data_IF_783202052726
#
_entry.id   IF_783202052726
#
_cell.length_a   1.000
_cell.length_b   1.000
_cell.length_c   1.000
_cell.angle_alpha   90.00
_cell.angle_beta   90.00
_cell.angle_gamma   90.00
#
_symmetry.space_group_name_H-M   'P 1'
#
loop_
_entity.id
_entity.type
_entity.pdbx_description
1 polymer ?
#
# COMPACT_ATOMS: atom_id res chain seq x y z
N UNK A 1 -5.05 17.08 -2.18
CA UNK A 1 -6.40 17.42 -3.06
C UNK A 1 -6.80 15.98 -3.10
N UNK A 2 -8.48 16.37 -3.32
CA UNK A 2 -9.45 15.50 -3.36
C UNK A 2 -9.90 14.79 -4.05
N UNK A 3 -9.27 15.38 -5.53
CA UNK A 3 -10.43 15.52 -6.73
C UNK A 3 -9.11 15.64 -7.59
N UNK A 4 -8.94 14.79 -9.29
CA UNK A 4 -8.50 14.56 -9.91
C UNK A 4 -9.37 15.56 -11.25
N UNK A 5 -9.61 16.29 -11.79
CA UNK A 5 -10.65 16.82 -12.84
C UNK A 5 -10.96 16.32 -14.04
N UNK A 6 -11.70 16.22 -15.01
CA UNK A 6 -11.93 15.94 -16.13
C UNK A 6 -10.66 16.03 -17.11
N UNK A 7 -10.20 15.24 -17.74
CA UNK A 7 -9.29 15.25 -19.10
C UNK A 7 -7.79 15.89 -18.53
N UNK A 8 -7.59 16.31 -17.28
CA UNK A 8 -6.25 16.53 -16.56
C UNK A 8 -5.03 16.43 -17.20
N UNK A 9 -5.13 14.66 -17.29
CA UNK A 9 -3.97 14.45 -18.16
C UNK A 9 -4.08 13.61 -19.53
N UNK A 10 -4.81 14.03 -20.15
CA UNK A 10 -5.34 13.11 -21.38
C UNK A 10 -4.05 13.51 -22.60
N UNK A 11 -4.11 12.38 -23.01
CA UNK A 11 -3.02 12.14 -23.87
C UNK A 11 -1.48 12.21 -23.06
N UNK A 12 -1.34 12.49 -22.05
CA UNK A 12 0.29 12.80 -21.69
C UNK A 12 1.11 11.51 -21.97
N UNK A 13 1.17 11.43 -23.19
CA UNK A 13 2.16 10.14 -23.25
C UNK A 13 3.56 10.22 -22.48
N UNK A 14 4.38 11.57 -21.94
CA UNK A 14 5.21 11.13 -21.23
C UNK A 14 5.08 10.93 -20.18
N UNK A 15 3.78 10.67 -19.43
CA UNK A 15 3.68 9.98 -17.99
C UNK A 15 4.20 9.31 -17.76
N UNK A 16 5.38 8.48 -17.47
CA UNK A 16 5.62 7.14 -17.31
C UNK A 16 5.09 6.51 -15.25
N UNK A 17 4.58 7.32 -14.70
CA UNK A 17 4.49 6.93 -13.55
C UNK A 17 3.29 7.66 -12.89
N UNK A 18 2.49 7.55 -12.07
CA UNK A 18 1.48 7.76 -11.18
C UNK A 18 1.48 7.58 -9.87
N UNK A 19 1.48 8.69 -9.00
CA UNK A 19 1.42 8.18 -7.69
C UNK A 19 -0.31 8.87 -7.14
N UNK A 20 -1.16 7.95 -6.83
CA UNK A 20 -2.65 8.44 -6.61
C UNK A 20 -2.17 8.79 -4.83
N UNK A 21 -2.49 10.06 -3.76
CA UNK A 21 -2.38 9.86 -2.58
C UNK A 21 -3.24 9.53 -1.95
N UNK A 22 -3.22 9.31 -0.78
CA UNK A 22 -4.57 8.83 0.06
C UNK A 22 -5.52 9.74 0.19
N UNK A 23 -5.27 11.23 -0.21
CA UNK A 23 -6.69 12.07 -0.17
C UNK A 23 -7.60 11.97 -1.23
N UNK A 24 -7.19 11.64 -2.21
CA UNK A 24 -8.22 11.40 -4.21
C UNK A 24 -9.29 10.62 -3.47
N UNK A 25 -10.21 10.93 -3.67
CA UNK A 25 -11.77 10.70 -3.48
C UNK A 25 -12.57 10.30 -4.78
N UNK A 26 -11.90 11.48 -5.96
CA UNK A 26 -12.44 11.48 -7.27
C UNK A 26 -11.69 11.61 -7.91
N UNK A 27 -11.91 10.91 -9.45
CA UNK A 27 -11.12 11.11 -10.36
C UNK A 27 -12.19 11.23 -11.47
N UNK A 28 -11.96 12.41 -12.48
CA UNK A 28 -12.61 12.81 -13.62
C UNK A 28 -12.63 12.12 -14.59
N UNK A 29 -14.01 12.23 -16.12
CA UNK A 29 -13.80 11.80 -17.14
C UNK A 29 -12.22 11.86 -17.76
N UNK A 30 -12.20 10.97 -18.24
CA UNK A 30 -11.34 10.69 -19.63
C UNK A 30 -9.38 11.30 -19.13
N UNK A 31 -9.48 11.06 -17.49
CA UNK A 31 -8.45 12.16 -16.22
C UNK A 31 -7.27 11.69 -17.00
N UNK A 32 -6.92 10.59 -17.40
CA UNK A 32 -5.59 9.98 -18.10
C UNK A 32 -5.97 9.30 -19.39
N UNK A 33 -7.07 9.28 -19.51
CA UNK A 33 -7.21 8.97 -21.47
C UNK A 33 -6.18 9.32 -22.29
N UNK A 34 -5.47 8.29 -23.00
CA UNK A 34 -4.47 7.92 -23.81
C UNK A 34 -3.09 8.25 -23.18
N UNK A 35 -2.67 8.02 -22.06
CA UNK A 35 -1.54 8.11 -21.26
C UNK A 35 -0.74 6.51 -21.44
N UNK A 36 -0.45 6.74 -22.91
CA UNK A 36 0.32 5.02 -23.26
C UNK A 36 1.34 5.17 -22.67
N UNK A 37 2.78 5.88 -21.93
CA UNK A 37 3.66 6.11 -21.27
C UNK A 37 3.48 5.44 -19.97
N UNK A 38 2.31 5.03 -19.52
CA UNK A 38 2.17 4.59 -18.24
C UNK A 38 2.89 3.29 -18.14
N UNK A 39 3.85 3.16 -17.45
CA UNK A 39 4.21 1.79 -16.61
C UNK A 39 4.28 1.47 -15.32
N UNK A 40 3.73 2.45 -14.54
CA UNK A 40 3.55 2.30 -12.86
C UNK A 40 2.39 3.26 -12.23
N UNK A 41 1.36 2.87 -11.61
CA UNK A 41 0.83 3.63 -10.79
C UNK A 41 0.98 3.13 -9.23
N UNK A 42 1.08 3.76 -8.26
CA UNK A 42 0.98 3.75 -7.14
C UNK A 42 -0.11 4.34 -6.10
N UNK A 43 -1.28 3.74 -5.71
CA UNK A 43 -2.26 3.93 -5.03
C UNK A 43 -2.05 3.84 -3.27
N UNK A 44 -2.29 4.72 -3.18
CA UNK A 44 -2.24 5.32 -1.57
C UNK A 44 -3.83 5.50 -0.74
N UNK A 45 -4.47 5.07 -1.89
CA UNK A 45 -6.40 5.36 -0.87
C UNK A 45 -6.50 4.47 -0.57
N UNK A 46 -6.84 4.34 0.66
CA UNK A 46 -7.62 3.83 1.85
C UNK A 46 -9.17 2.87 1.33
N UNK A 47 -9.55 4.11 0.24
CA UNK A 47 -11.02 3.99 -0.13
C UNK A 47 -10.92 4.01 -1.63
N UNK A 48 -11.53 3.27 -2.71
CA UNK A 48 -11.74 3.05 -4.15
C UNK A 48 -11.86 5.00 -4.29
N UNK A 49 -11.25 5.22 -5.15
CA UNK A 49 -12.12 6.62 -5.57
C UNK A 49 -12.73 6.40 -6.48
N UNK A 50 -14.07 7.45 -6.54
CA UNK A 50 -15.17 7.64 -7.26
C UNK A 50 -14.53 8.33 -8.65
N UNK A 51 -14.78 7.26 -10.05
CA UNK A 51 -13.89 7.33 -11.52
C UNK A 51 -15.53 7.68 -12.26
N UNK A 52 -15.03 8.64 -13.18
CA UNK A 52 -15.73 9.51 -14.11
C UNK A 52 -14.80 7.86 -15.43
N UNK A 53 -15.84 7.89 -16.30
CA UNK A 53 -15.86 7.38 -17.34
C UNK A 53 -14.53 7.07 -18.29
N UNK A 54 -14.04 6.09 -18.89
CA UNK A 54 -12.73 5.83 -19.47
C UNK A 54 -11.36 6.89 -19.60
N UNK A 55 -11.10 6.39 -17.65
CA UNK A 55 -10.37 7.35 -17.21
C UNK A 55 -8.88 6.55 -17.61
N UNK A 56 -8.45 5.52 -17.94
CA UNK A 56 -7.50 5.22 -18.67
C UNK A 56 -7.56 4.59 -19.83
N UNK A 57 -8.43 4.37 -20.84
CA UNK A 57 -8.52 4.62 -22.15
C UNK A 57 -7.40 4.72 -22.82
N UNK A 58 -7.06 3.67 -23.71
CA UNK A 58 -5.70 4.10 -24.37
C UNK A 58 -4.57 4.24 -23.65
N UNK A 59 -4.61 3.77 -22.09
CA UNK A 59 -3.08 3.17 -21.72
C UNK A 59 -2.78 1.99 -22.25
N UNK A 60 -1.42 1.64 -21.85
CA UNK A 60 -1.18 0.08 -22.18
C UNK A 60 -1.32 -0.72 -21.10
N UNK A 61 -2.46 -1.24 -21.14
CA UNK A 61 -2.96 -1.91 -19.53
C UNK A 61 -1.53 -3.25 -19.34
N UNK A 62 -1.06 -3.60 -20.39
CA UNK A 62 0.24 -4.96 -20.04
C UNK A 62 1.27 -4.49 -19.54
N UNK A 63 1.44 -3.21 -20.23
CA UNK A 63 3.13 -2.99 -19.11
C UNK A 63 2.87 -1.91 -18.21
N UNK A 64 1.52 -1.65 -17.82
CA UNK A 64 1.61 -0.90 -16.27
C UNK A 64 1.30 -1.60 -15.47
N UNK A 65 1.62 -1.64 -14.30
CA UNK A 65 1.82 -2.31 -12.38
C UNK A 65 1.06 -1.08 -12.22
N UNK A 66 0.10 -1.49 -11.19
CA UNK A 66 -0.94 -0.80 -10.34
C UNK A 66 -0.82 -1.81 -9.30
N UNK A 67 0.65 -0.98 -8.22
CA UNK A 67 0.56 -1.03 -6.96
C UNK A 67 -0.87 -0.74 -6.02
N UNK A 68 -1.07 -1.21 -5.34
CA UNK A 68 -2.50 -0.93 -4.09
C UNK A 68 -1.82 -1.59 -2.60
N UNK A 69 -2.72 -0.82 -1.86
CA UNK A 69 -2.22 -1.49 -0.13
C UNK A 69 -2.80 -2.56 -0.08
N UNK A 70 -1.93 -3.47 0.50
CA UNK A 70 -2.32 -4.70 1.26
C UNK A 70 -3.89 -4.73 1.68
N UNK A 71 -4.54 -5.58 1.16
CA UNK A 71 -5.90 -6.40 1.74
C UNK A 71 -7.10 -5.15 0.71
N UNK A 72 -6.63 -4.53 0.00
CA UNK A 72 -7.52 -3.70 -1.13
C UNK A 72 -7.01 -4.39 -2.51
N UNK A 73 -6.63 -5.46 -2.76
CA UNK A 73 -6.81 -6.05 -4.45
C UNK A 73 -7.91 -6.47 -5.08
N UNK A 74 -8.89 -7.12 -4.33
CA UNK A 74 -10.03 -7.15 -5.01
C UNK A 74 -11.13 -6.17 -5.03
N UNK A 75 -10.99 -5.09 -4.25
CA UNK A 75 -11.46 -4.06 -4.73
C UNK A 75 -10.99 -3.25 -6.18
N UNK A 76 -10.08 -2.79 -6.21
CA UNK A 76 -9.37 -2.18 -7.01
C UNK A 76 -9.33 -3.16 -8.04
N UNK A 77 -9.23 -4.71 -8.34
CA UNK A 77 -9.57 -5.39 -9.09
C UNK A 77 -10.75 -5.33 -10.30
N UNK A 78 -11.71 -5.12 -9.55
CA UNK A 78 -12.67 -4.90 -9.68
C UNK A 78 -13.75 -3.72 -10.19
N UNK A 79 -12.56 -2.71 -10.38
CA UNK A 79 -13.18 -1.24 -10.42
C UNK A 79 -12.47 -0.99 -11.94
N UNK A 80 -12.18 -0.30 -12.63
CA UNK A 80 -11.69 0.85 -13.69
C UNK A 80 -9.64 0.16 -13.34
N UNK A 81 -9.08 0.30 -12.50
CA UNK A 81 -7.85 -0.04 -12.20
C UNK A 81 -8.25 -1.67 -12.60
N UNK A 82 -8.80 -2.30 -12.73
CA UNK A 82 -9.09 -4.14 -13.19
C UNK A 82 -8.64 -3.90 -15.10
N UNK A 83 -8.56 -2.61 -15.54
CA UNK A 83 -8.45 -2.21 -16.66
C UNK A 83 -6.88 -3.03 -17.02
N UNK A 84 -5.69 -2.33 -16.03
CA UNK A 84 -4.59 -2.78 -15.89
C UNK A 84 -3.92 -4.48 -15.44
N UNK A 85 -4.10 -5.35 -16.24
CA UNK A 85 -3.91 -7.09 -15.94
C UNK A 85 -2.79 -7.02 -14.80
N UNK A 86 -2.14 -6.37 -14.41
CA UNK A 86 -1.34 -6.98 -13.57
C UNK A 86 -1.90 -6.09 -12.02
N UNK A 87 -1.80 -6.02 -11.19
CA UNK A 87 -2.16 -5.64 -9.67
C UNK A 87 -1.31 -5.88 -9.26
N UNK A 88 -0.89 -5.38 -8.26
CA UNK A 88 0.37 -5.93 -7.06
C UNK A 88 -0.06 -5.08 -5.78
N UNK A 89 0.24 -5.79 -4.58
CA UNK A 89 0.04 -5.67 -3.02
C UNK A 89 1.12 -4.74 -2.41
N UNK A 90 0.90 -3.76 -1.88
CA UNK A 90 2.33 -3.52 -1.22
C UNK A 90 1.59 -2.92 -0.08
N UNK A 91 3.00 -2.99 1.27
CA UNK A 91 2.61 -2.69 2.15
C UNK A 91 3.63 -1.05 2.95
N UNK A 92 3.12 -0.02 2.42
CA UNK A 92 3.67 1.03 2.39
C UNK A 92 4.53 1.49 3.82
N UNK A 93 3.83 0.72 4.93
CA UNK A 93 4.83 0.40 6.40
C UNK A 93 6.50 -0.09 6.32
N UNK A 94 6.73 -0.53 5.58
CA UNK A 94 7.69 -1.55 5.38
C UNK A 94 7.49 -2.51 6.29
N UNK A 95 6.63 -2.75 6.72
CA UNK A 95 6.23 -4.33 8.04
C UNK A 95 6.46 -5.75 7.36
N UNK A 96 6.29 -5.56 6.20
CA UNK A 96 6.26 -6.87 5.93
C UNK A 96 6.64 -8.43 6.31
N UNK A 97 7.44 -7.79 7.33
CA UNK A 97 8.11 -9.29 8.03
C UNK A 97 7.39 -9.40 9.36
N UNK A 98 6.71 -8.78 9.67
CA UNK A 98 5.71 -8.82 11.25
C UNK A 98 4.81 -10.14 11.01
N UNK A 99 5.37 -11.41 11.14
CA UNK A 99 4.45 -12.50 11.45
C UNK A 99 3.97 -12.39 12.77
N UNK A 100 2.68 -12.45 13.00
CA UNK A 100 2.03 -12.13 14.36
C UNK A 100 1.71 -14.11 14.25
N UNK A 101 2.59 -15.05 14.59
CA UNK A 101 2.40 -16.34 14.55
C UNK A 101 1.64 -15.76 16.20
N UNK A 102 0.25 -16.35 16.06
CA UNK A 102 -0.04 -16.50 17.97
C UNK A 102 0.55 -17.75 18.73
N UNK A 103 1.37 -18.59 18.43
CA UNK A 103 2.02 -19.62 18.87
C UNK A 103 3.57 -19.37 18.79
N UNK A 104 4.40 -17.83 18.70
CA UNK A 104 5.48 -17.48 19.08
C UNK A 104 5.99 -17.29 20.55
N UNK A 105 7.04 -18.46 20.57
CA UNK A 105 7.28 -18.53 21.99
C UNK A 105 8.81 -17.45 22.14
N UNK A 106 8.51 -16.67 23.35
CA UNK A 106 9.40 -16.06 24.05
C UNK A 106 10.59 -16.42 23.91
N UNK A 107 11.89 -15.45 23.19
CA UNK A 107 13.15 -16.40 23.14
C UNK A 107 13.86 -15.73 24.15
N UNK A 108 13.67 -14.48 24.07
CA UNK A 108 14.25 -13.01 24.88
C UNK A 108 13.62 -11.79 24.99
N UNK A 109 14.47 -11.20 25.96
CA UNK A 109 13.70 -10.52 26.77
C UNK A 109 14.68 -9.48 27.16
N UNK A 110 14.73 -7.75 26.84
CA UNK A 110 15.50 -7.07 27.21
C UNK A 110 14.48 -5.53 27.44
N UNK A 111 15.69 -4.79 28.40
CA UNK A 111 15.47 -3.68 28.29
C UNK A 111 15.47 -2.73 27.54
N UNK A 112 14.96 -1.08 27.54
CA UNK A 112 15.02 -0.28 26.90
C UNK A 112 16.42 -0.05 26.61
N UNK A 113 17.28 -0.28 27.28
CA UNK A 113 18.64 0.07 27.23
C UNK A 113 19.04 -1.14 26.85
N UNK A 114 18.66 -2.16 26.14
CA UNK A 114 19.35 -3.20 25.32
C UNK A 114 20.28 -4.48 26.38
N UNK A 115 20.03 -4.44 27.58
CA UNK A 115 20.18 -5.47 28.95
C UNK A 115 19.16 -6.27 28.73
N UNK A 116 19.89 -7.70 28.57
CA UNK A 116 18.72 -9.06 29.07
C UNK A 116 18.09 -8.89 30.15
N UNK A 117 17.25 -9.22 30.04
CA UNK A 117 15.72 -9.33 31.26
C UNK A 117 15.84 -10.87 31.66
N UNK A 118 16.07 -11.35 32.65
CA UNK A 118 15.65 -13.33 33.16
C UNK A 118 14.04 -13.07 33.30
N UNK A 119 13.54 -12.33 33.52
CA UNK A 119 11.96 -11.85 33.71
C UNK A 119 11.22 -10.63 33.16
N UNK A 120 9.68 -11.16 32.77
CA UNK A 120 9.22 -9.51 32.82
C UNK A 120 9.68 -8.11 33.89
N UNK A 121 9.89 -7.10 33.46
CA UNK A 121 10.70 -6.04 34.56
C UNK A 121 9.36 -4.98 34.11
N UNK A 122 8.87 -4.28 35.28
CA UNK A 122 7.56 -3.39 34.57
C UNK A 122 8.40 -2.23 34.11
N UNK A 123 7.84 -1.95 33.34
CA UNK A 123 7.90 -0.89 31.88
C UNK A 123 8.08 -1.76 30.66
N UNK A 124 8.97 -0.82 29.93
CA UNK A 124 8.88 -1.30 28.37
C UNK A 124 9.61 -2.00 28.05
N UNK A 125 9.29 -3.83 27.69
CA UNK A 125 10.42 -4.54 27.09
C UNK A 125 10.65 -4.75 26.06
N UNK A 126 11.57 -5.10 24.91
CA UNK A 126 11.75 -5.61 24.07
C UNK A 126 11.81 -7.20 24.14
N UNK A 127 11.24 -7.82 23.30
CA UNK A 127 10.65 -9.41 23.46
C UNK A 127 10.93 -9.67 21.73
N UNK A 128 11.74 -10.40 21.77
CA UNK A 128 11.90 -11.83 20.57
C UNK A 128 11.68 -12.49 20.72
N UNK A 129 10.79 -13.04 19.53
CA UNK A 129 9.92 -14.35 19.72
C UNK A 129 10.55 -14.97 18.26
N UNK A 130 9.82 -16.41 18.95
CA UNK A 130 10.81 -17.79 17.96
C UNK A 130 10.21 -17.45 16.16
N UNK A 131 9.13 -17.15 15.48
CA UNK A 131 8.73 -16.20 14.65
C UNK A 131 9.51 -15.75 14.02
N UNK A 132 10.44 -14.85 14.86
CA UNK A 132 11.64 -13.78 14.19
C UNK A 132 11.03 -12.35 14.50
N UNK A 133 9.81 -12.22 15.12
CA UNK A 133 9.35 -10.66 15.73
C UNK A 133 9.95 -10.46 17.15
N UNK A 134 9.87 -9.19 16.60
CA UNK A 134 10.52 -8.28 17.81
C UNK A 134 9.18 -7.33 18.36
N UNK A 135 8.64 -7.57 19.51
CA UNK A 135 7.54 -6.93 19.96
C UNK A 135 7.92 -6.04 20.89
N UNK A 136 7.51 -4.87 21.52
CA UNK A 136 7.50 -3.54 22.29
C UNK A 136 6.03 -4.63 23.11
N UNK A 137 6.62 -4.88 24.53
CA UNK A 137 5.74 -5.19 25.27
C UNK A 137 5.48 -4.75 26.82
N UNK A 138 4.94 -3.52 27.20
CA UNK A 138 4.25 -2.97 28.22
C UNK A 138 4.02 -4.14 29.57
N UNK A 139 4.80 -4.46 30.40
CA UNK A 139 4.64 -4.54 31.52
C UNK A 139 4.19 -3.71 33.10
N UNK A 140 3.17 -4.01 33.49
CA UNK A 140 2.25 -3.32 34.48
C UNK A 140 2.82 -3.65 35.81
#
# INVERSE_FOLDING_TARGET
VTEIGNAAFEGCSGLTSLTLPSGVAKIGDYAFHGCSGLTSIYVYAEKLPNMGNDVFEGCDAKKCTVYVLKGTYDDYWLSEFGYFENIVEFDPTGINNVITSNDAKELSRYSLNGQRLSAPSKGLNIVKYSDGSVKKVVVQ
#
